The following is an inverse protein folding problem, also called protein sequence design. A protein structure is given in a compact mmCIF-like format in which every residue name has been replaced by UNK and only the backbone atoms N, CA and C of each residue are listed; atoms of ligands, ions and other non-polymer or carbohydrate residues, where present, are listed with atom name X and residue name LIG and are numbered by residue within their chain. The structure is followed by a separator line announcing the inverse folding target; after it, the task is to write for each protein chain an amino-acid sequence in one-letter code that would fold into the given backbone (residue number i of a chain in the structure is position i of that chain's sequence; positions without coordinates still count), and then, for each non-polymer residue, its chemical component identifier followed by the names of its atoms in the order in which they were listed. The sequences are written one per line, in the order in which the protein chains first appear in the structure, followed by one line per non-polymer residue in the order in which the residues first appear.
data_IF_587559294696
#
_entry.id   IF_587559294696
#
_cell.length_a   1.000
_cell.length_b   1.000
_cell.length_c   1.000
_cell.angle_alpha   90.00
_cell.angle_beta   90.00
_cell.angle_gamma   90.00
#
_symmetry.space_group_name_H-M   'P 1'
#
loop_
_entity.id
_entity.type
_entity.pdbx_description
1 polymer ?
#
# COMPACT_ATOMS: atom_id res chain seq x y z
N UNK A 1 -1.69 -23.95 1.58
CA UNK A 1 -1.64 -23.27 2.88
C UNK A 1 -1.75 -24.46 3.99
N UNK A 2 -0.49 -24.85 4.60
CA UNK A 2 -0.06 -26.06 5.42
C UNK A 2 -0.93 -26.17 6.63
N UNK A 3 -1.21 -27.16 7.09
CA UNK A 3 -1.77 -27.36 8.29
C UNK A 3 -0.70 -25.94 9.67
N UNK A 4 0.39 -26.18 9.83
CA UNK A 4 1.03 -25.32 10.34
C UNK A 4 0.95 -23.72 9.86
N UNK A 5 1.01 -23.23 8.99
CA UNK A 5 0.20 -21.83 8.46
C UNK A 5 -1.13 -21.35 9.23
N UNK A 6 -1.78 -22.18 9.24
CA UNK A 6 -3.12 -22.54 9.94
C UNK A 6 -2.95 -22.37 11.32
N UNK A 7 -2.13 -22.81 12.02
CA UNK A 7 -2.17 -23.37 13.60
C UNK A 7 -0.90 -21.85 14.33
N UNK A 8 -0.21 -21.26 13.01
CA UNK A 8 0.37 -19.95 13.64
C UNK A 8 -0.56 -18.68 13.04
N UNK A 9 -1.30 -18.87 12.26
CA UNK A 9 -2.74 -17.62 12.50
C UNK A 9 -3.81 -18.27 13.44
N UNK A 10 -3.72 -19.39 13.99
CA UNK A 10 -4.86 -19.26 14.75
C UNK A 10 -4.43 -19.13 16.34
N UNK A 11 -3.29 -18.80 16.38
CA UNK A 11 -2.46 -18.69 17.41
C UNK A 11 -1.86 -16.88 17.71
N UNK A 12 -2.19 -16.11 16.37
CA UNK A 12 -1.93 -14.78 15.93
C UNK A 12 -3.07 -14.08 16.79
N UNK A 13 -4.04 -14.09 16.35
CA UNK A 13 -5.71 -14.42 15.93
C UNK A 13 -6.61 -15.38 16.69
N UNK A 14 -6.80 -15.51 17.84
CA UNK A 14 -7.53 -16.45 18.54
C UNK A 14 -8.51 -16.33 18.61
N UNK A 15 -9.58 -14.91 18.26
CA UNK A 15 -11.08 -14.29 17.61
C UNK A 15 -11.24 -14.75 16.32
N UNK A 16 -10.56 -15.77 15.71
CA UNK A 16 -11.07 -15.73 14.36
C UNK A 16 -12.61 -16.43 14.27
N UNK A 17 -13.41 -15.59 14.14
CA UNK A 17 -14.98 -16.56 14.34
C UNK A 17 -15.34 -17.23 13.08
N UNK A 18 -15.87 -18.70 13.61
CA UNK A 18 -16.14 -19.95 12.72
C UNK A 18 -17.43 -19.83 12.92
N UNK A 19 -18.24 -19.02 12.82
CA UNK A 19 -19.64 -18.82 12.57
C UNK A 19 -19.74 -17.37 11.90
N UNK A 20 -21.09 -17.29 11.32
CA UNK A 20 -21.47 -16.21 10.53
C UNK A 20 -22.13 -15.16 11.32
N UNK A 21 -21.81 -14.11 11.44
CA UNK A 21 -22.00 -12.95 12.20
C UNK A 21 -23.79 -12.56 11.69
N UNK A 22 -24.60 -12.89 13.05
CA UNK A 22 -26.52 -12.17 12.61
C UNK A 22 -25.71 -11.08 11.93
N UNK A 23 -27.21 -10.69 11.02
CA UNK A 23 -26.99 -9.15 10.45
C UNK A 23 -26.90 -8.15 10.94
N UNK A 24 -27.15 -8.01 12.13
CA UNK A 24 -27.08 -6.81 13.09
C UNK A 24 -25.21 -6.09 13.33
N UNK A 25 -24.74 -7.61 13.61
CA UNK A 25 -23.45 -7.49 13.65
C UNK A 25 -22.71 -6.84 11.88
N UNK A 26 -22.88 -7.21 11.24
CA UNK A 26 -23.28 -6.40 9.90
C UNK A 26 -22.84 -4.75 9.80
N UNK A 27 -24.48 -4.79 10.03
CA UNK A 27 -24.77 -3.23 10.25
C UNK A 27 -24.10 -2.26 11.41
N UNK A 28 -23.63 -2.94 12.42
CA UNK A 28 -22.61 -2.52 13.35
C UNK A 28 -21.71 -2.54 12.79
N UNK A 29 -20.96 -3.47 11.93
CA UNK A 29 -19.40 -3.07 12.02
C UNK A 29 -19.47 -1.94 10.64
N UNK A 30 -21.14 -1.48 9.53
CA UNK A 30 -20.65 -0.41 8.39
C UNK A 30 -20.88 0.45 9.59
N UNK A 31 -21.57 0.79 10.43
CA UNK A 31 -21.74 1.81 11.14
C UNK A 31 -20.08 2.23 12.02
N UNK A 32 -19.76 1.32 12.50
CA UNK A 32 -18.58 1.58 12.84
C UNK A 32 -17.31 2.59 11.87
N UNK A 33 -17.43 1.75 10.76
CA UNK A 33 -16.54 2.53 9.65
C UNK A 33 -16.65 3.32 9.17
N UNK A 34 -18.08 4.08 8.96
CA UNK A 34 -18.80 5.56 8.86
C UNK A 34 -18.05 6.28 9.90
N UNK A 35 -18.01 5.69 11.39
CA UNK A 35 -17.45 6.73 12.55
C UNK A 35 -16.25 6.87 12.33
N UNK A 36 -15.52 5.79 12.40
CA UNK A 36 -14.09 6.18 12.09
C UNK A 36 -13.57 7.24 11.17
N UNK A 37 -13.97 7.55 9.72
CA UNK A 37 -14.00 8.05 8.79
C UNK A 37 -14.58 9.78 8.97
N UNK A 38 -15.48 9.80 10.24
CA UNK A 38 -15.73 10.96 10.81
C UNK A 38 -15.28 11.68 11.72
N UNK A 39 -14.34 10.98 12.66
CA UNK A 39 -13.44 11.33 13.64
C UNK A 39 -12.51 12.11 13.19
N UNK A 40 -12.69 12.91 12.49
CA UNK A 40 -11.12 14.42 12.26
C UNK A 40 -12.09 15.67 13.19
N UNK A 41 -11.43 15.96 13.95
CA UNK A 41 -11.43 17.49 14.73
C UNK A 41 -11.05 18.42 13.67
N UNK A 42 -11.69 18.44 13.08
CA UNK A 42 -11.94 20.13 12.17
C UNK A 42 -11.72 21.17 12.78
N UNK A 43 -10.64 21.62 13.33
CA UNK A 43 -9.72 22.46 14.42
C UNK A 43 -9.86 23.91 13.60
N UNK A 44 -11.34 24.45 13.38
CA UNK A 44 -11.90 25.42 13.20
C UNK A 44 -10.29 26.59 13.35
N UNK A 45 -9.93 27.58 12.63
CA UNK A 45 -9.28 28.57 13.14
C UNK A 45 -9.88 29.72 13.56
N UNK A 46 -9.42 29.67 15.08
CA UNK A 46 -9.43 31.08 15.71
C UNK A 46 -8.21 31.52 15.49
N UNK A 47 -8.84 32.86 15.20
CA UNK A 47 -7.78 34.06 14.85
C UNK A 47 -7.11 34.86 16.01
N UNK A 48 -5.93 34.95 16.10
CA UNK A 48 -5.76 35.11 17.11
C UNK A 48 -4.17 36.89 16.57
N UNK A 49 -5.19 37.91 16.02
CA UNK A 49 -4.38 38.94 15.76
C UNK A 49 -3.94 39.67 17.02
N UNK A 50 -2.36 39.44 17.44
CA UNK A 50 -1.70 40.40 18.79
C UNK A 50 -0.47 41.04 17.65
N UNK A 51 -0.48 42.03 17.16
CA UNK A 51 0.97 42.84 16.81
C UNK A 51 1.82 42.98 17.89
N UNK A 52 3.34 42.78 17.46
CA UNK A 52 4.19 43.79 18.32
C UNK A 52 5.23 44.22 17.82
N UNK A 53 5.80 45.37 17.40
CA UNK A 53 7.04 45.81 16.63
C UNK A 53 8.02 45.76 17.31
N UNK A 54 9.43 45.44 16.85
CA UNK A 54 10.58 46.27 16.87
C UNK A 54 11.35 45.47 17.53
N UNK A 55 12.66 45.78 17.94
CA UNK A 55 13.65 45.00 16.99
C UNK A 55 15.16 44.79 18.46
N UNK A 56 16.10 44.12 17.94
CA UNK A 56 17.49 44.91 18.07
C UNK A 56 18.58 43.89 17.72
N UNK A 57 19.38 44.24 16.82
CA UNK A 57 20.65 43.30 16.37
C UNK A 57 21.66 43.07 17.81
N UNK A 58 21.71 41.65 18.12
CA UNK A 58 23.05 41.66 17.97
C UNK A 58 23.98 40.30 17.68
N UNK A 59 25.14 40.91 16.64
CA UNK A 59 26.31 40.23 16.22
C UNK A 59 26.59 39.37 17.56
N UNK A 60 27.06 37.87 17.17
CA UNK A 60 27.54 37.33 18.20
C UNK A 60 28.28 35.65 17.49
N UNK A 61 29.28 36.20 16.76
CA UNK A 61 30.54 35.14 16.52
C UNK A 61 31.01 34.57 17.44
N UNK A 62 30.88 32.79 17.30
CA UNK A 62 31.20 32.09 18.49
C UNK A 62 32.30 30.98 16.78
N UNK A 63 33.06 30.79 16.99
CA UNK A 63 33.96 29.52 17.22
C UNK A 63 33.34 28.10 16.71
N UNK A 64 34.07 27.97 15.19
CA UNK A 64 33.99 26.56 14.37
C UNK A 64 35.29 25.42 15.36
N UNK A 65 34.11 24.58 15.89
CA UNK A 65 34.40 23.47 16.69
C UNK A 65 34.37 22.09 15.72
N UNK A 66 34.84 21.71 14.68
CA UNK A 66 34.96 20.73 13.88
C UNK A 66 35.38 19.19 14.65
N UNK A 67 34.27 18.68 15.70
CA UNK A 67 34.32 17.61 15.82
C UNK A 67 34.15 16.43 14.63
N UNK A 68 35.05 16.03 14.14
CA UNK A 68 35.07 15.01 13.36
C UNK A 68 34.53 13.86 14.40
N UNK A 69 33.30 13.56 14.88
CA UNK A 69 32.90 11.88 14.96
C UNK A 69 33.11 11.18 13.51
N UNK A 70 34.08 10.11 13.73
CA UNK A 70 34.34 9.25 12.85
C UNK A 70 33.29 8.39 13.59
N UNK A 71 32.10 8.33 13.52
CA UNK A 71 31.00 7.02 14.14
C UNK A 71 31.23 5.76 13.60
N UNK A 72 31.85 4.98 13.80
CA UNK A 72 32.14 3.45 13.61
C UNK A 72 30.54 2.67 12.99
N UNK A 73 30.56 2.07 11.98
CA UNK A 73 29.27 1.71 11.69
C UNK A 73 28.22 0.86 12.75
N UNK A 74 27.09 1.59 13.24
CA UNK A 74 26.51 0.21 13.78
C UNK A 74 25.88 -0.23 13.02
N UNK A 75 27.18 -1.52 13.15
CA UNK A 75 26.86 -3.25 12.61
C UNK A 75 25.65 -3.53 13.85
N UNK A 76 24.59 -3.24 13.50
CA UNK A 76 23.46 -3.69 15.06
C UNK A 76 22.30 -3.49 14.89
N UNK A 77 21.64 -4.01 13.17
CA UNK A 77 20.42 -4.13 13.07
C UNK A 77 19.88 -4.86 11.97
N UNK A 78 20.00 -6.42 11.68
CA UNK A 78 18.84 -6.75 11.63
C UNK A 78 19.36 -7.72 12.18
N UNK A 79 18.28 -8.34 13.19
CA UNK A 79 17.73 -9.67 13.41
C UNK A 79 17.24 -10.57 11.65
N UNK A 80 18.36 -11.30 11.53
CA UNK A 80 18.29 -11.20 9.96
C UNK A 80 16.85 -12.29 9.14
N UNK A 81 15.94 -10.94 8.66
CA UNK A 81 14.97 -11.52 8.16
C UNK A 81 14.58 -11.84 6.79
N UNK A 82 14.86 -13.34 6.90
CA UNK A 82 14.73 -14.02 5.69
C UNK A 82 13.77 -14.28 5.47
N UNK A 83 12.84 -14.27 4.84
CA UNK A 83 10.77 -14.56 4.54
C UNK A 83 11.14 -15.33 3.15
N UNK A 84 10.63 -16.23 2.93
CA UNK A 84 10.29 -17.05 1.79
C UNK A 84 10.04 -16.69 1.10
N UNK A 85 10.96 -16.10 -0.67
CA UNK A 85 10.32 -15.55 -1.47
C UNK A 85 9.37 -16.62 -2.65
N UNK A 86 8.14 -16.51 -3.03
CA UNK A 86 7.86 -17.25 -3.88
C UNK A 86 7.06 -18.63 -3.26
N UNK A 87 6.37 -19.71 -3.59
CA UNK A 87 5.58 -20.92 -3.61
C UNK A 87 6.83 -21.77 -4.22
N UNK A 88 7.43 -23.02 -3.53
CA UNK A 88 7.75 -23.56 -3.92
C UNK A 88 6.88 -24.78 -4.60
N UNK A 89 7.84 -25.28 -5.81
CA UNK A 89 7.18 -25.79 -7.04
C UNK A 89 6.09 -24.78 -8.28
N UNK A 90 6.08 -23.38 -7.83
CA UNK A 90 5.27 -22.34 -8.85
C UNK A 90 6.19 -21.95 -9.21
N UNK A 91 6.84 -22.22 -10.45
CA UNK A 91 8.05 -21.22 -11.33
C UNK A 91 8.95 -21.06 -10.72
N UNK A 92 9.51 -19.94 -11.61
CA UNK A 92 10.53 -19.54 -11.03
C UNK A 92 10.67 -18.47 -9.28
N UNK A 93 11.14 -19.17 -8.74
CA UNK A 93 11.16 -17.67 -7.51
C UNK A 93 12.12 -16.20 -7.53
N UNK A 94 11.47 -15.85 -6.91
CA UNK A 94 12.19 -14.24 -6.74
C UNK A 94 13.05 -14.45 -5.72
N UNK A 95 14.44 -13.64 -6.04
CA UNK A 95 15.56 -14.16 -5.30
C UNK A 95 15.94 -12.34 -4.76
N UNK A 96 15.92 -12.38 -3.33
CA UNK A 96 16.41 -11.18 -2.20
C UNK A 96 17.35 -10.23 -3.63
N UNK A 97 17.40 -9.08 -3.43
CA UNK A 97 18.36 -7.87 -3.83
C UNK A 97 19.76 -8.09 -2.36
N UNK A 98 20.91 -8.29 -3.46
CA UNK A 98 21.88 -7.67 -2.47
C UNK A 98 22.41 -6.47 -2.15
N UNK A 99 21.88 -5.47 -3.21
CA UNK A 99 22.75 -4.07 -2.98
C UNK A 99 21.13 -3.18 -2.41
N UNK A 100 21.85 -2.42 -1.74
CA UNK A 100 20.82 -1.18 -1.21
C UNK A 100 19.63 -0.79 -1.98
N UNK A 101 18.74 -0.34 -1.25
CA UNK A 101 17.20 0.28 -2.50
C UNK A 101 17.92 1.71 -3.17
N UNK A 102 17.63 1.68 -4.58
CA UNK A 102 18.04 2.71 -5.19
C UNK A 102 17.50 4.08 -4.48
N UNK A 103 18.69 4.95 -4.17
CA UNK A 103 18.85 6.13 -3.32
C UNK A 103 17.39 7.45 -4.15
N UNK A 104 17.03 6.94 -5.27
CA UNK A 104 15.93 7.98 -6.11
C UNK A 104 14.64 7.51 -5.51
N UNK A 105 14.53 5.91 -5.09
CA UNK A 105 13.79 5.71 -4.79
C UNK A 105 12.87 6.19 -2.89
N UNK A 106 14.06 5.70 -2.32
CA UNK A 106 14.45 6.33 -0.83
C UNK A 106 14.12 7.91 -0.76
N UNK A 107 14.53 9.29 -1.68
CA UNK A 107 14.19 10.24 -1.80
C UNK A 107 12.54 10.53 -2.27
N UNK A 108 11.69 9.70 -2.99
CA UNK A 108 10.92 9.72 -3.39
C UNK A 108 9.59 9.02 -2.55
N UNK A 109 9.79 8.16 -1.67
CA UNK A 109 8.88 7.96 -0.38
C UNK A 109 9.72 7.63 0.55
N UNK A 110 9.00 8.84 1.88
CA UNK A 110 8.93 8.89 3.01
C UNK A 110 8.96 7.37 3.98
N UNK A 111 7.88 6.70 3.02
CA UNK A 111 7.94 5.29 3.61
C UNK A 111 8.73 4.42 3.73
N UNK A 112 9.66 4.69 2.73
CA UNK A 112 10.95 3.80 2.58
C UNK A 112 12.03 3.94 3.79
N UNK A 113 12.12 5.28 4.41
CA UNK A 113 13.26 6.01 5.25
C UNK A 113 12.82 5.22 6.79
N UNK A 114 11.22 5.27 6.70
CA UNK A 114 11.58 4.74 8.23
C UNK A 114 12.10 3.56 9.02
N UNK A 115 12.50 3.33 9.73
CA UNK A 115 13.07 1.49 10.08
C UNK A 115 11.93 0.53 9.77
N UNK A 116 11.87 -0.62 9.95
CA UNK A 116 11.05 -2.14 9.51
C UNK A 116 10.53 -2.36 11.13
N UNK A 117 9.46 -2.22 10.76
CA UNK A 117 9.04 -2.55 12.44
C UNK A 117 8.44 -4.00 12.07
N UNK A 118 7.63 -4.55 13.21
CA UNK A 118 7.37 -6.27 13.13
C UNK A 118 6.08 -6.13 12.55
N UNK A 119 5.59 -5.20 12.37
CA UNK A 119 4.11 -5.12 11.15
C UNK A 119 4.44 -5.35 9.77
N UNK A 120 6.01 -5.51 9.30
CA UNK A 120 6.33 -5.13 8.18
C UNK A 120 6.96 -6.31 8.08
N UNK A 121 6.94 -7.41 9.02
CA UNK A 121 7.71 -8.69 9.03
C UNK A 121 6.52 -9.84 9.80
N UNK A 122 5.54 -9.37 9.61
CA UNK A 122 4.14 -9.92 9.76
C UNK A 122 3.33 -11.02 9.03
N UNK A 123 2.62 -11.71 9.73
CA UNK A 123 2.08 -13.42 8.71
C UNK A 123 1.77 -12.81 7.21
N UNK A 124 0.86 -11.83 7.37
CA UNK A 124 0.06 -11.12 6.21
C UNK A 124 1.11 -11.09 5.07
N UNK A 125 2.29 -10.31 5.71
CA UNK A 125 3.13 -9.76 4.35
C UNK A 125 4.12 -11.01 4.28
N UNK A 126 4.31 -11.95 4.87
CA UNK A 126 4.87 -13.64 4.63
C UNK A 126 4.06 -14.10 3.17
N UNK A 127 2.41 -14.05 3.48
CA UNK A 127 1.56 -14.72 2.32
C UNK A 127 1.76 -13.92 1.26
N UNK A 128 1.97 -12.37 1.90
CA UNK A 128 2.09 -11.95 -0.03
C UNK A 128 2.98 -11.95 -0.49
N UNK A 129 4.51 -12.15 0.39
CA UNK A 129 6.08 -13.05 -0.73
C UNK A 129 6.02 -14.15 -0.53
N UNK A 130 5.10 -15.39 -0.52
CA UNK A 130 5.25 -16.22 -0.93
C UNK A 130 4.30 -16.43 -2.36
N UNK A 131 3.50 -15.27 -2.79
CA UNK A 131 2.34 -15.45 -3.96
C UNK A 131 3.45 -14.54 -4.99
N UNK A 132 4.41 -14.24 -4.77
CA UNK A 132 5.10 -13.73 -6.20
C UNK A 132 6.19 -14.86 -6.76
N UNK A 133 5.97 -14.36 -8.18
CA UNK A 133 6.67 -15.11 -8.89
C UNK A 133 8.05 -14.29 -9.27
N UNK A 134 9.15 -14.88 -9.70
CA UNK A 134 10.28 -14.15 -10.40
C UNK A 134 9.59 -12.99 -11.57
N UNK A 135 8.56 -13.10 -12.12
CA UNK A 135 8.15 -12.12 -13.56
C UNK A 135 7.26 -11.28 -13.02
N UNK A 136 6.82 -10.76 -11.85
CA UNK A 136 6.42 -9.88 -11.01
C UNK A 136 7.09 -8.88 -10.24
N UNK A 137 7.73 -10.14 -9.54
CA UNK A 137 9.28 -9.32 -9.14
C UNK A 137 10.16 -9.91 -9.19
N UNK A 138 11.69 -9.62 -9.00
CA UNK A 138 12.70 -10.23 -8.74
C UNK A 138 13.87 -9.07 -8.22
N UNK A 139 14.54 -9.51 -7.08
CA UNK A 139 15.81 -8.86 -6.75
C UNK A 139 15.37 -7.76 -5.62
N UNK A 140 14.02 -8.35 -4.69
CA UNK A 140 13.73 -8.15 -3.47
C UNK A 140 14.10 -7.34 -2.46
N UNK A 141 14.08 -5.83 -2.06
CA UNK A 141 14.69 -5.71 -1.37
C UNK A 141 14.20 -5.53 0.31
N UNK A 142 14.32 -6.76 0.82
CA UNK A 142 13.71 -7.20 1.91
C UNK A 142 13.51 -6.30 3.01
N UNK A 143 15.24 -5.87 3.40
CA UNK A 143 14.71 -4.85 4.50
C UNK A 143 13.89 -3.58 4.55
N UNK A 144 13.74 -3.05 3.32
CA UNK A 144 12.74 -2.48 2.32
C UNK A 144 11.37 -2.64 2.32
N UNK A 145 10.84 -3.79 2.81
CA UNK A 145 9.67 -4.17 2.48
C UNK A 145 8.74 -2.85 3.78
N UNK A 146 7.61 -2.60 3.46
CA UNK A 146 7.05 -1.92 4.22
C UNK A 146 5.41 -2.00 4.17
N UNK A 147 4.39 -2.31 5.18
CA UNK A 147 3.56 -2.47 5.61
C UNK A 147 2.77 -0.82 5.27
N UNK A 148 1.59 -0.62 4.05
CA UNK A 148 1.67 0.96 4.36
C UNK A 148 0.09 0.82 4.93
N UNK A 149 -0.62 -0.14 4.81
CA UNK A 149 -1.77 -0.21 5.32
C UNK A 149 -2.54 -1.76 6.16
N UNK A 150 -2.86 -2.52 7.22
CA UNK A 150 -3.54 -3.59 7.41
C UNK A 150 -4.63 -3.07 8.53
N UNK A 151 -5.83 -4.02 7.68
CA UNK A 151 -7.03 -4.46 8.30
C UNK A 151 -7.03 -5.38 9.30
N UNK A 152 -8.03 -6.09 9.63
CA UNK A 152 -7.96 -7.59 10.72
C UNK A 152 -7.69 -8.33 9.65
N UNK A 153 -7.76 -8.21 8.11
CA UNK A 153 -7.74 -9.75 7.55
C UNK A 153 -7.25 -8.91 6.22
N UNK A 154 -6.57 -7.95 6.02
CA UNK A 154 -5.79 -7.52 4.90
C UNK A 154 -4.95 -6.51 4.91
N UNK A 155 -3.96 -6.62 3.91
CA UNK A 155 -2.82 -6.16 4.18
C UNK A 155 -2.47 -4.79 2.83
N UNK A 156 -1.53 -4.51 2.54
CA UNK A 156 -1.46 -3.15 1.37
C UNK A 156 -0.11 -3.06 1.39
N UNK A 157 1.06 -3.71 1.10
CA UNK A 157 2.25 -3.96 1.32
C UNK A 157 3.44 -3.17 0.25
N UNK A 158 4.13 -2.12 0.16
CA UNK A 158 5.22 -1.81 -0.83
C UNK A 158 6.74 -2.82 -0.76
N UNK A 159 6.59 -3.39 -1.27
CA UNK A 159 7.99 -4.09 -2.36
C UNK A 159 8.96 -3.95 -3.29
N UNK A 160 9.71 -2.81 -2.72
CA UNK A 160 11.11 -2.59 -3.55
C UNK A 160 11.76 -3.37 -4.28
N UNK A 161 11.50 -3.76 -5.61
CA UNK A 161 12.43 -4.59 -6.16
C UNK A 161 13.25 -3.86 -7.62
N UNK A 162 14.50 -4.91 -7.63
CA UNK A 162 15.47 -4.50 -8.63
C UNK A 162 14.86 -4.36 -9.99
N UNK A 163 13.91 -5.15 -10.33
CA UNK A 163 13.02 -5.54 -11.29
C UNK A 163 11.69 -6.16 -11.94
N UNK A 164 10.82 -5.66 -12.41
CA UNK A 164 10.03 -6.67 -13.09
C UNK A 164 9.51 -7.39 -14.40
N UNK A 165 8.89 -8.10 -14.29
CA UNK A 165 8.79 -8.29 -16.56
C UNK A 165 9.12 -10.10 -16.51
N UNK A 166 8.91 -10.51 -17.80
CA UNK A 166 9.06 -12.26 -17.93
C UNK A 166 10.90 -11.81 -17.94
N UNK A 167 11.30 -13.27 -17.92
CA UNK A 167 13.00 -13.60 -17.99
C UNK A 167 13.08 -13.87 -19.33
N UNK A 168 12.43 -13.36 -20.09
CA UNK A 168 12.66 -13.74 -21.60
C UNK A 168 13.23 -13.01 -22.41
N UNK A 169 14.64 -12.96 -22.91
CA UNK A 169 15.41 -12.07 -23.65
C UNK A 169 14.47 -11.26 -24.68
N UNK A 170 13.92 -12.30 -25.21
CA UNK A 170 12.60 -11.53 -26.51
C UNK A 170 12.38 -10.36 -26.61
N UNK A 171 11.67 -9.95 -24.97
CA UNK A 171 10.68 -9.35 -24.61
C UNK A 171 11.48 -7.93 -23.62
N UNK A 172 12.58 -7.98 -23.51
CA UNK A 172 13.73 -6.91 -22.51
C UNK A 172 13.05 -5.98 -22.41
N UNK A 173 12.06 -5.21 -23.44
CA UNK A 173 11.33 -4.08 -22.95
C UNK A 173 10.44 -3.88 -22.85
N UNK A 174 10.03 -5.48 -21.94
CA UNK A 174 8.81 -5.30 -21.17
C UNK A 174 9.81 -5.29 -19.73
N UNK A 175 10.22 -5.39 -19.41
CA UNK A 175 11.37 -5.58 -18.46
C UNK A 175 11.56 -4.33 -17.58
N UNK A 176 10.90 -4.02 -16.42
CA UNK A 176 11.28 -2.20 -15.80
C UNK A 176 12.40 -2.68 -15.09
N UNK A 177 13.28 -1.69 -14.41
CA UNK A 177 14.22 -1.88 -13.55
C UNK A 177 14.13 -0.74 -12.25
N UNK A 178 14.49 -1.07 -10.99
CA UNK A 178 14.00 -0.19 -9.71
C UNK A 178 12.77 -0.12 -9.60
N UNK A 179 12.02 -1.28 -9.45
CA UNK A 179 10.40 -1.17 -9.61
C UNK A 179 9.83 -0.74 -7.98
N UNK A 180 8.78 -0.41 -7.63
CA UNK A 180 8.54 -0.29 -6.51
C UNK A 180 6.45 -1.12 -6.65
N UNK A 181 6.68 -2.16 -6.06
CA UNK A 181 5.53 -2.95 -6.23
C UNK A 181 4.63 -2.76 -5.03
N UNK A 182 3.19 -2.29 -5.22
CA UNK A 182 2.31 -1.84 -3.95
C UNK A 182 1.81 -3.27 -4.19
N UNK A 183 1.29 -4.23 -3.43
CA UNK A 183 0.74 -5.49 -3.35
C UNK A 183 -0.69 -5.71 -2.41
N UNK A 184 -1.35 -6.03 -2.43
CA UNK A 184 -2.67 -5.96 -1.74
C UNK A 184 -3.17 -7.55 -1.42
N UNK A 185 -3.32 -8.07 -0.35
CA UNK A 185 -3.12 -9.31 0.10
C UNK A 185 -4.71 -8.77 1.14
N UNK A 186 -5.31 -9.78 1.16
CA UNK A 186 -6.70 -9.79 1.56
C UNK A 186 -7.49 -11.68 1.70
N UNK A 187 -7.60 -11.86 3.50
CA UNK A 187 -8.41 -13.19 3.04
C UNK A 187 -9.91 -12.83 2.81
N UNK A 188 -10.77 -13.59 1.99
CA UNK A 188 -11.78 -14.10 1.62
C UNK A 188 -12.34 -15.15 2.40
N UNK A 189 -13.25 -14.98 2.94
CA UNK A 189 -14.10 -16.12 3.63
C UNK A 189 -14.87 -16.99 2.83
N UNK A 190 -14.59 -18.14 3.10
CA UNK A 190 -15.87 -19.25 2.03
C UNK A 190 -17.01 -18.38 2.08
N UNK A 191 -17.22 -18.85 0.70
CA UNK A 191 -18.72 -18.62 0.95
C UNK A 191 -19.39 -19.63 -0.12
N UNK A 192 -21.38 -19.59 -0.25
CA UNK A 192 -21.22 -20.60 -0.46
C UNK A 192 -22.64 -19.90 -2.36
N UNK A 193 -21.77 -20.08 -3.77
CA UNK A 193 -22.36 -19.75 -4.54
C UNK A 193 -23.74 -20.46 -4.63
N UNK A 194 -24.79 -19.83 -5.63
CA UNK A 194 -25.62 -20.90 -6.64
C UNK A 194 -24.90 -20.77 -7.89
N UNK A 195 -25.03 -21.68 -8.38
CA UNK A 195 -24.56 -21.88 -9.90
C UNK A 195 -24.98 -23.16 -10.83
N UNK A 196 -25.95 -22.48 -11.59
CA UNK A 196 -27.16 -23.92 -12.38
C UNK A 196 -27.87 -24.55 -11.63
N UNK A 197 -28.53 -23.77 -10.61
CA UNK A 197 -29.45 -24.25 -9.64
C UNK A 197 -28.62 -25.41 -8.45
N UNK A 198 -26.82 -25.54 -8.54
CA UNK A 198 -26.69 -25.77 -7.36
C UNK A 198 -26.20 -25.02 -6.29
N UNK A 199 -25.72 -25.05 -5.24
CA UNK A 199 -25.28 -24.62 -4.18
C UNK A 199 -23.73 -25.36 -4.14
N UNK A 200 -23.03 -24.45 -4.45
CA UNK A 200 -21.52 -24.92 -3.90
C UNK A 200 -20.57 -24.15 -3.28
N UNK A 201 -19.78 -24.59 -1.99
CA UNK A 201 -19.29 -24.34 -1.51
C UNK A 201 -17.74 -23.74 -1.98
N UNK A 202 -17.11 -22.00 -1.76
CA UNK A 202 -16.22 -22.00 -2.87
C UNK A 202 -15.53 -22.02 -1.59
N UNK A 203 -14.35 -22.34 -1.60
CA UNK A 203 -13.53 -22.27 0.12
C UNK A 203 -13.11 -21.26 -0.11
N UNK A 204 -12.43 -20.36 1.29
CA UNK A 204 -11.97 -18.96 1.34
C UNK A 204 -10.31 -19.52 1.37
N UNK A 205 -9.51 -18.01 1.65
CA UNK A 205 -8.36 -18.09 1.40
C UNK A 205 -7.91 -16.61 1.29
N UNK A 206 -6.59 -16.61 0.71
CA UNK A 206 -6.17 -15.39 0.86
C UNK A 206 -6.52 -15.11 -1.28
N UNK A 207 -6.62 -13.94 -1.28
CA UNK A 207 -6.85 -13.22 -2.87
C UNK A 207 -5.72 -12.02 -2.45
N UNK A 208 -4.95 -11.41 -3.85
CA UNK A 208 -4.63 -10.42 -3.73
C UNK A 208 -4.60 -9.90 -4.95
N UNK A 209 -3.91 -8.67 -5.29
CA UNK A 209 -3.58 -8.40 -6.50
C UNK A 209 -2.25 -6.67 -6.37
N UNK A 210 -1.24 -6.64 -7.37
CA UNK A 210 -0.73 -5.56 -7.23
C UNK A 210 -0.57 -5.30 -8.33
N UNK A 211 0.47 -3.45 -8.48
CA UNK A 211 1.15 -3.53 -9.73
C UNK A 211 2.57 -2.61 -9.05
N UNK A 212 3.14 -2.99 -10.26
CA UNK A 212 4.62 -2.39 -10.06
C UNK A 212 4.49 -1.12 -10.92
N UNK A 213 5.63 -0.58 -10.69
CA UNK A 213 6.01 0.94 -11.40
C UNK A 213 7.43 1.40 -10.95
N UNK A 214 7.91 2.25 -12.04
CA UNK A 214 8.92 3.34 -11.65
C UNK A 214 8.92 4.26 -10.71
N UNK A 215 9.82 4.71 -10.35
CA UNK A 215 9.69 6.45 -9.59
C UNK A 215 9.41 7.33 -10.79
N UNK A 216 9.28 6.93 -11.84
CA UNK A 216 8.99 7.95 -12.99
C UNK A 216 7.54 7.51 -13.22
N UNK A 217 6.73 6.12 -12.88
CA UNK A 217 5.44 6.02 -12.98
C UNK A 217 4.70 6.50 -11.81
N UNK A 218 5.71 6.70 -10.45
CA UNK A 218 5.52 7.49 -9.30
C UNK A 218 4.87 8.52 -9.45
N UNK A 219 6.14 9.47 -9.96
CA UNK A 219 5.75 10.91 -10.04
C UNK A 219 4.58 10.98 -11.44
N UNK A 220 4.62 10.60 -11.92
CA UNK A 220 3.43 11.12 -12.68
C UNK A 220 1.83 10.89 -12.78
N UNK A 221 1.54 8.92 -12.61
CA UNK A 221 0.53 8.87 -12.31
C UNK A 221 0.24 8.22 -10.92
N UNK A 222 1.14 8.05 -10.28
CA UNK A 222 1.27 7.29 -9.03
C UNK A 222 1.07 5.69 -9.19
N UNK A 223 1.19 4.79 -8.34
CA UNK A 223 1.05 3.34 -8.41
C UNK A 223 0.35 2.44 -7.63
N UNK A 224 -0.54 2.44 -7.96
CA UNK A 224 -1.82 2.03 -7.67
C UNK A 224 -2.62 0.39 -7.53
N UNK A 225 -2.72 -0.42 -6.33
CA UNK A 225 -3.74 -1.55 -6.28
C UNK A 225 -4.65 -1.84 -5.85
N UNK A 226 -5.51 -1.95 -6.82
CA UNK A 226 -6.56 -2.47 -6.39
C UNK A 226 -6.72 -3.81 -5.56
N UNK A 227 -8.13 -3.50 -4.73
CA UNK A 227 -8.52 -5.06 -4.01
C UNK A 227 -10.05 -4.50 -4.11
N UNK A 228 -10.76 -5.61 -5.36
CA UNK A 228 -11.71 -5.47 -5.21
C UNK A 228 -12.65 -6.47 -4.09
N UNK A 229 -13.50 -6.83 -3.38
CA UNK A 229 -14.29 -7.86 -3.31
C UNK A 229 -14.31 -9.06 -4.47
N UNK A 230 -14.09 -8.83 -5.45
CA UNK A 230 -14.04 -10.26 -6.55
C UNK A 230 -12.77 -10.05 -7.61
N UNK A 231 -11.14 -9.91 -6.28
CA UNK A 231 -10.21 -10.05 -6.98
C UNK A 231 -9.68 -11.04 -7.22
N UNK A 232 -10.25 -12.39 -8.20
CA UNK A 232 -10.31 -13.68 -8.97
C UNK A 232 -11.91 -13.74 -8.75
N UNK A 233 -13.03 -13.22 -9.21
CA UNK A 233 -14.18 -13.65 -9.60
C UNK A 233 -14.22 -13.01 -11.34
N UNK A 234 -14.43 -14.29 -12.07
CA UNK A 234 -14.40 -13.63 -13.07
C UNK A 234 -16.29 -13.08 -13.23
N UNK A 235 -16.32 -11.89 -13.40
CA UNK A 235 -17.93 -11.60 -13.41
C UNK A 235 -18.60 -11.98 -14.70
N UNK A 236 -19.57 -13.44 -15.08
CA UNK A 236 -20.16 -13.53 -15.81
C UNK A 236 -21.61 -12.77 -15.93
N UNK A 237 -21.77 -11.56 -15.53
CA UNK A 237 -22.93 -10.93 -15.18
C UNK A 237 -22.16 -9.53 -15.63
N UNK A 238 -23.99 -8.64 -15.98
CA UNK A 238 -23.65 -7.19 -16.56
C UNK A 238 -22.97 -6.42 -15.40
N UNK A 239 -21.95 -5.84 -15.65
CA UNK A 239 -21.42 -4.79 -14.40
C UNK A 239 -22.42 -3.56 -13.84
N UNK A 240 -22.75 -3.98 -12.70
CA UNK A 240 -23.37 -2.75 -12.14
C UNK A 240 -22.72 -1.57 -11.17
N UNK A 241 -22.64 -0.45 -12.48
CA UNK A 241 -21.67 0.68 -11.76
C UNK A 241 -21.72 1.35 -10.81
N UNK A 242 -23.02 1.29 -10.19
CA UNK A 242 -23.69 2.42 -9.16
C UNK A 242 -23.69 1.33 -8.28
N UNK A 243 -24.62 0.05 -7.95
CA UNK A 243 -24.49 -0.86 -6.78
C UNK A 243 -24.07 -1.83 -7.02
N UNK A 244 -23.12 -1.91 -7.69
CA UNK A 244 -21.88 -2.97 -7.55
C UNK A 244 -21.15 -3.04 -6.30
N UNK A 245 -20.40 -4.08 -5.85
CA UNK A 245 -19.59 -4.10 -5.16
C UNK A 245 -18.39 -2.88 -4.81
N UNK A 246 -17.92 -2.44 -3.59
CA UNK A 246 -16.92 -1.74 -3.74
C UNK A 246 -15.64 -2.59 -3.63
N UNK A 247 -15.20 -1.31 -4.82
CA UNK A 247 -13.72 -1.78 -5.30
C UNK A 247 -12.71 -0.75 -4.31
N UNK A 248 -12.03 -1.23 -3.52
CA UNK A 248 -10.87 -0.60 -2.79
C UNK A 248 -9.68 -0.12 -3.17
N UNK A 249 -9.32 0.75 -3.33
CA UNK A 249 -7.87 1.18 -4.38
C UNK A 249 -6.59 1.67 -3.19
N UNK A 250 -5.41 1.60 -3.18
CA UNK A 250 -4.41 1.68 -2.49
C UNK A 250 -3.75 2.65 -3.43
N UNK A 251 -3.00 3.97 -3.53
CA UNK A 251 -2.18 4.51 -4.63
C UNK A 251 -1.16 4.94 -3.71
N UNK A 252 0.19 4.66 -4.13
CA UNK A 252 1.16 5.20 -3.60
C UNK A 252 0.99 6.49 -4.76
N UNK A 253 2.02 7.82 -3.50
CA UNK A 253 2.26 8.99 -4.45
C UNK A 253 3.43 9.40 -3.97
N UNK A 254 3.98 10.53 -4.63
CA UNK A 254 5.60 11.04 -3.78
C UNK A 254 5.23 11.56 -2.92
N UNK A 255 6.66 11.78 -2.55
CA UNK A 255 6.14 13.09 -0.97
C UNK A 255 6.03 14.23 -1.03
N UNK A 256 5.87 14.76 -0.30
CA UNK A 256 5.09 15.78 0.17
C UNK A 256 3.58 16.13 -0.64
N UNK A 257 2.92 15.31 -0.89
CA UNK A 257 1.58 14.48 -1.47
C UNK A 257 1.02 14.92 -0.10
N UNK A 258 0.01 16.03 0.77
CA UNK A 258 -0.57 15.96 1.52
C UNK A 258 -2.03 15.11 1.48
N UNK A 259 -2.54 15.80 -0.25
CA UNK A 259 -3.99 15.57 -0.26
C UNK A 259 -4.48 15.49 -2.17
N UNK A 260 -5.08 14.12 -2.42
CA UNK A 260 -5.81 14.09 -3.66
C UNK A 260 -7.00 13.81 -3.88
N UNK A 261 -7.36 14.90 -4.98
CA UNK A 261 -8.76 15.31 -5.87
C UNK A 261 -8.69 14.08 -6.55
N UNK A 262 -9.31 13.19 -6.54
CA UNK A 262 -9.92 12.08 -7.51
C UNK A 262 -11.34 11.99 -8.22
N UNK A 263 -11.01 12.27 -9.83
CA UNK A 263 -11.94 12.33 -10.57
C UNK A 263 -12.43 11.65 -10.68
N UNK A 264 -13.63 10.80 -10.84
CA UNK A 264 -14.80 10.08 -11.12
C UNK A 264 -15.70 10.01 -12.02
N UNK A 265 -15.99 8.96 -13.09
CA UNK A 265 -17.05 9.33 -13.77
C UNK A 265 -18.14 9.77 -13.22
N UNK A 266 -18.94 10.54 -14.36
CA UNK A 266 -20.24 11.81 -14.41
C UNK A 266 -19.54 12.74 -13.64
N UNK A 267 -18.60 13.29 -13.41
CA UNK A 267 -18.29 14.33 -12.78
C UNK A 267 -18.06 14.46 -11.35
N UNK A 268 -18.29 13.45 -10.98
CA UNK A 268 -18.26 12.87 -9.18
C UNK A 268 -16.46 13.39 -8.64
N UNK A 269 -16.31 13.91 -7.98
CA UNK A 269 -15.10 13.87 -7.29
C UNK A 269 -14.90 13.41 -5.33
N UNK A 270 -13.84 13.37 -5.12
CA UNK A 270 -13.51 12.53 -4.03
C UNK A 270 -12.38 13.41 -3.42
N UNK A 271 -12.34 14.17 -2.37
CA UNK A 271 -10.76 14.42 -1.89
C UNK A 271 -10.36 13.41 -0.88
N UNK A 272 -9.20 12.76 -0.90
CA UNK A 272 -8.40 12.02 0.15
C UNK A 272 -7.69 12.80 0.70
N UNK A 273 -7.32 12.31 2.14
CA UNK A 273 -5.79 12.37 2.84
C UNK A 273 -4.84 11.89 2.35
N UNK A 274 -3.45 12.14 1.80
CA UNK A 274 -2.62 10.74 1.63
C UNK A 274 -1.97 10.99 3.25
N UNK A 275 -1.48 9.22 3.72
CA UNK A 275 -0.98 9.12 4.53
C UNK A 275 0.29 8.15 4.45
N UNK A 276 1.80 8.51 4.68
CA UNK A 276 3.05 7.57 4.59
C UNK A 276 3.13 7.25 2.70
N UNK A 277 2.75 8.07 2.09
CA UNK A 277 3.02 8.38 0.73
C UNK A 277 1.62 7.63 0.19
N UNK A 278 0.57 7.13 0.63
CA UNK A 278 -0.58 6.75 0.25
C UNK A 278 -1.81 7.56 0.56
N UNK A 279 -2.69 7.00 -0.47
CA UNK A 279 -4.08 7.31 -0.38
C UNK A 279 -5.14 6.44 -0.68
N UNK A 280 -5.50 6.09 -0.17
CA UNK A 280 -6.90 4.87 -0.26
C UNK A 280 -8.20 5.72 -0.37
N UNK A 281 -9.22 5.08 -1.12
CA UNK A 281 -10.43 5.04 -1.44
C UNK A 281 -11.48 4.06 -1.57
N UNK A 282 -12.63 4.07 -1.56
CA UNK A 282 -13.43 2.99 -2.34
C UNK A 282 -14.50 3.43 -2.90
N UNK A 283 -14.55 2.74 -4.36
CA UNK A 283 -16.00 3.20 -5.06
C UNK A 283 -16.64 2.01 -5.42
N UNK A 284 -18.23 2.02 -5.83
CA UNK A 284 -18.88 1.52 -6.13
C UNK A 284 -18.89 0.70 -7.11
N UNK A 285 -18.77 -0.63 -7.65
CA UNK A 285 -18.28 -1.03 -8.96
C UNK A 285 -17.19 -1.07 -9.44
N UNK A 286 -17.36 -0.80 -11.22
CA UNK A 286 -15.76 -0.37 -11.77
C UNK A 286 -16.06 1.04 -11.82
N UNK A 287 -15.99 2.04 -10.76
CA UNK A 287 -15.85 3.59 -11.81
C UNK A 287 -14.55 3.40 -12.04
N UNK A 288 -14.47 3.75 -13.32
CA UNK A 288 -12.78 4.63 -13.99
C UNK A 288 -12.59 5.58 -13.26
N UNK A 289 -11.45 5.84 -12.81
CA UNK A 289 -10.96 7.30 -12.38
C UNK A 289 -10.56 7.49 -13.93
N UNK A 290 -10.75 9.25 -13.87
CA UNK A 290 -11.06 9.75 -15.15
C UNK A 290 -9.48 11.08 -14.80
N UNK A 291 -9.06 10.97 -13.67
CA UNK A 291 -7.45 11.46 -13.42
C UNK A 291 -7.50 12.09 -11.87
N UNK A 292 -6.35 12.25 -11.23
CA UNK A 292 -6.52 12.72 -9.94
C UNK A 292 -5.34 14.20 -10.07
N UNK A 293 -5.99 14.64 -8.93
CA UNK A 293 -4.77 16.21 -8.93
C UNK A 293 -4.32 16.11 -7.35
N UNK A 294 -3.38 16.45 -7.72
CA UNK A 294 -2.25 16.35 -6.20
C UNK A 294 -2.11 17.85 -5.64
N UNK A 295 -2.59 18.11 -4.10
CA UNK A 295 -1.70 18.84 -3.59
C UNK A 295 -0.83 19.00 -2.24
N UNK A 296 -0.41 19.53 -2.16
CA UNK A 296 0.72 19.84 -0.69
C UNK A 296 -0.05 20.06 0.41
N UNK A 297 0.88 20.24 1.72
CA UNK A 297 0.46 20.55 2.58
C UNK A 297 -0.15 21.69 2.92
N UNK A 298 0.32 22.63 1.85
CA UNK A 298 -0.27 24.60 1.86
C UNK A 298 -1.27 24.54 0.97
N UNK A 299 -1.70 23.31 0.49
CA UNK A 299 -2.53 23.25 -0.49
C UNK A 299 -2.59 23.74 -1.97
N UNK A 300 -1.47 23.85 -2.08
CA UNK A 300 -0.38 23.99 -3.72
C UNK A 300 -1.04 22.94 -4.48
N UNK A 301 -1.43 23.05 -5.40
CA UNK A 301 -1.74 21.92 -7.18
C UNK A 301 -0.35 21.46 -7.20
N UNK A 302 0.37 20.10 -7.04
CA UNK A 302 1.41 20.08 -7.63
C UNK A 302 0.85 19.14 -9.11
N UNK A 303 1.71 20.06 -9.79
CA UNK A 303 1.47 19.59 -11.39
C UNK A 303 2.61 18.69 -11.60
N UNK A 304 1.64 17.18 -11.72
CA UNK A 304 2.72 16.00 -12.07
C UNK A 304 2.65 15.92 -13.66
N UNK A 305 2.59 16.26 -14.51
CA UNK A 305 2.73 16.45 -15.91
C UNK A 305 3.81 16.88 -16.35
N UNK A 306 3.67 18.23 -15.67
CA UNK A 306 5.18 18.87 -15.92
C UNK A 306 6.56 18.64 -15.36
N UNK A 307 6.58 17.34 -14.59
CA UNK A 307 8.22 16.89 -14.21
C UNK A 307 8.53 15.31 -14.76
N UNK A 308 9.81 15.84 -15.57
CA UNK A 308 10.65 14.93 -16.75
C UNK A 308 10.69 14.03 -15.35
#
# INVERSE_FOLDING_TARGET
MTDHDLACLKRAYPDLPGAEPPAATVARLQAAYAEEDSATPSRATGGQRQGGRRPSRRTGLLAIGLVVISGTAVAASTGGWDPQLGTPGRGDRPRAAATPVPAEQLAALAVLRRPQTDRDRGPLVRIALRSLDRSLANGVHVEAIRVIDQGRRSATILIPAERTGPYEPRYANLAARDVLCLHTVAFVAPTTVTAGGRRRRVGGGYGGGGTCGTTSTLRTTGIRAGAGDNAGRVMTGPVDYEHGPLTHYATLVPDGVAKVTINLRRGRTVTVPVRDNVYRFAVPGIQSQLGTIWYDAAGTRIDHRARP
#
